data_IF_189659541544
#
_entry.id   IF_189659541544
#
_cell.length_a   1.000
_cell.length_b   1.000
_cell.length_c   1.000
_cell.angle_alpha   90.00
_cell.angle_beta   90.00
_cell.angle_gamma   90.00
#
_symmetry.space_group_name_H-M   'P 1'
#
loop_
_entity.id
_entity.type
_entity.pdbx_description
1 polymer ?
#
# COMPACT_ATOMS: atom_id res chain seq x y z
N UNK A 1 -21.92 17.84 9.27
CA UNK A 1 -21.01 17.75 8.90
C UNK A 1 -19.73 16.67 10.49
N UNK A 2 -19.95 15.33 10.58
CA UNK A 2 -18.99 15.04 11.39
C UNK A 2 -17.44 15.10 11.14
N UNK A 3 -16.78 16.01 12.06
CA UNK A 3 -15.30 16.43 11.79
C UNK A 3 -15.06 14.50 12.14
N UNK A 4 -13.91 14.07 10.95
CA UNK A 4 -13.34 13.11 10.78
C UNK A 4 -12.36 13.08 11.86
N UNK A 5 -11.88 12.24 12.88
CA UNK A 5 -11.24 12.04 13.71
C UNK A 5 -9.76 11.36 13.77
N UNK A 6 -8.81 11.98 14.21
CA UNK A 6 -7.18 11.76 13.87
C UNK A 6 -7.37 10.00 13.71
N UNK A 7 -8.17 9.42 14.55
CA UNK A 7 -8.26 7.63 14.15
C UNK A 7 -9.28 7.69 12.98
N UNK A 8 -10.22 8.20 12.62
CA UNK A 8 -10.87 7.95 11.45
C UNK A 8 -9.83 8.09 10.14
N UNK A 9 -8.93 9.04 9.89
CA UNK A 9 -7.90 9.68 9.34
C UNK A 9 -6.87 8.57 9.13
N UNK A 10 -6.43 8.00 10.39
CA UNK A 10 -5.57 6.86 10.76
C UNK A 10 -6.31 5.23 9.88
N UNK A 11 -7.16 4.97 10.15
CA UNK A 11 -7.96 3.64 10.15
C UNK A 11 -8.16 3.82 8.71
N UNK A 12 -8.51 5.14 7.98
CA UNK A 12 -8.50 4.92 6.17
C UNK A 12 -7.23 4.86 5.44
N UNK A 13 -6.11 5.27 5.86
CA UNK A 13 -4.86 5.11 5.61
C UNK A 13 -4.72 4.35 5.09
N UNK A 14 -4.52 3.04 6.84
CA UNK A 14 -3.99 1.93 6.59
C UNK A 14 -4.83 1.13 6.15
N UNK A 15 -6.24 1.04 6.11
CA UNK A 15 -6.99 0.35 5.10
C UNK A 15 -6.94 0.88 3.42
N UNK A 16 -6.32 2.12 2.97
CA UNK A 16 -5.72 2.27 1.88
C UNK A 16 -4.64 1.24 1.15
N UNK A 17 -3.32 1.33 2.28
CA UNK A 17 -2.33 0.48 2.21
C UNK A 17 -2.32 -0.37 1.95
N UNK A 18 -3.13 -0.98 2.83
CA UNK A 18 -3.38 -3.02 2.91
C UNK A 18 -4.03 -3.20 1.37
N UNK A 19 -4.78 -2.32 0.66
CA UNK A 19 -5.74 -2.62 -0.37
C UNK A 19 -4.91 -2.49 -1.69
N UNK A 20 -4.02 -1.39 -1.56
CA UNK A 20 -2.59 -1.54 -2.71
C UNK A 20 -1.98 -2.69 -2.66
N UNK A 21 -1.30 -2.83 -1.55
CA UNK A 21 -0.59 -4.12 -1.39
C UNK A 21 -1.49 -5.69 -1.72
N UNK A 22 -2.40 -5.52 -1.33
CA UNK A 22 -3.21 -6.94 -1.86
C UNK A 22 -3.24 -6.35 -3.40
N UNK A 23 -3.81 -5.49 -3.92
CA UNK A 23 -3.55 -5.18 -5.62
C UNK A 23 -2.30 -5.46 -6.34
N UNK A 24 -1.45 -5.25 -5.54
CA UNK A 24 0.18 -5.77 -5.71
C UNK A 24 -0.24 -7.34 -6.09
N UNK A 25 -0.51 -7.68 -4.98
CA UNK A 25 -0.19 -9.73 -4.80
C UNK A 25 -0.89 -9.64 -5.56
N UNK A 26 -2.71 -9.42 -6.22
CA UNK A 26 -3.52 -9.94 -7.59
C UNK A 26 -2.61 -9.82 -8.74
N UNK A 27 -1.91 -8.63 -8.79
CA UNK A 27 -1.64 -8.47 -10.14
C UNK A 27 -0.36 -9.18 -10.57
N UNK A 28 0.48 -9.42 -9.44
CA UNK A 28 1.55 -10.49 -9.65
C UNK A 28 1.27 -11.94 -9.69
N UNK A 29 -0.02 -12.26 -9.14
CA UNK A 29 -0.71 -13.70 -9.50
C UNK A 29 -0.84 -14.08 -10.67
N UNK A 30 -1.19 -13.02 -10.97
CA UNK A 30 -2.26 -12.84 -12.46
C UNK A 30 -0.90 -13.40 -13.54
N UNK A 31 0.09 -11.99 -13.12
CA UNK A 31 1.24 -12.65 -14.23
C UNK A 31 2.36 -13.26 -13.72
N UNK A 32 1.99 -14.82 -12.83
CA UNK A 32 2.76 -15.58 -12.68
C UNK A 32 4.64 -15.61 -12.17
N UNK A 33 4.41 -13.80 -11.70
CA UNK A 33 5.74 -12.77 -10.76
C UNK A 33 5.32 -13.22 -9.36
N UNK A 34 6.52 -13.91 -8.54
CA UNK A 34 6.89 -13.71 -7.47
C UNK A 34 6.83 -12.48 -6.91
N UNK A 35 5.73 -11.92 -5.58
CA UNK A 35 5.71 -10.99 -5.16
C UNK A 35 7.03 -10.61 -4.41
N UNK A 36 7.23 -11.18 -3.96
CA UNK A 36 8.67 -10.78 -3.28
C UNK A 36 9.96 -10.37 -4.15
N UNK A 37 9.97 -11.03 -5.00
CA UNK A 37 10.59 -10.55 -6.67
C UNK A 37 10.30 -9.05 -6.85
N UNK A 38 9.10 -8.90 -6.85
CA UNK A 38 8.82 -7.18 -7.46
C UNK A 38 8.95 -6.51 -6.43
N UNK A 39 8.70 -6.91 -4.86
CA UNK A 39 8.12 -6.03 -4.27
C UNK A 39 9.66 -6.46 -2.76
N UNK A 40 10.63 -5.29 -2.40
CA UNK A 40 11.59 -6.16 -1.71
C UNK A 40 10.46 -6.12 -0.31
N UNK A 41 11.27 -7.07 0.09
CA UNK A 41 10.24 -7.88 1.91
C UNK A 41 10.87 -6.30 2.44
N UNK A 42 12.24 -6.12 2.85
CA UNK A 42 12.07 -4.39 3.57
C UNK A 42 11.04 -3.14 3.58
N UNK A 43 10.52 -3.20 2.44
CA UNK A 43 9.36 -2.30 1.86
C UNK A 43 8.39 -2.31 2.40
N UNK A 44 7.96 -3.80 2.91
CA UNK A 44 6.74 -4.55 3.47
C UNK A 44 6.89 -4.45 5.25
N UNK A 45 7.71 -4.20 5.77
CA UNK A 45 8.66 -4.07 6.94
C UNK A 45 8.84 -2.49 7.39
N UNK A 46 9.05 -2.08 6.21
CA UNK A 46 8.74 -0.50 6.66
C UNK A 46 7.31 0.00 6.42
N UNK A 47 6.50 -0.42 5.73
CA UNK A 47 5.01 0.02 5.90
C UNK A 47 4.56 -0.47 7.00
N UNK A 48 4.84 -1.81 7.74
CA UNK A 48 4.36 -2.03 9.07
C UNK A 48 5.47 -1.02 10.14
N UNK A 49 6.42 -0.17 9.99
CA UNK A 49 6.42 0.81 10.57
C UNK A 49 5.78 2.08 10.71
N UNK A 50 5.75 2.41 9.41
CA UNK A 50 5.05 3.89 9.41
C UNK A 50 3.64 3.69 9.95
N UNK A 51 2.86 1.93 9.63
CA UNK A 51 1.24 2.04 10.62
C UNK A 51 1.90 2.23 11.67
N UNK A 52 3.03 1.50 12.67
CA UNK A 52 3.22 2.32 14.02
C UNK A 52 3.27 3.43 14.47
N UNK A 53 3.56 4.39 13.39
CA UNK A 53 3.75 5.81 13.64
C UNK A 53 2.31 6.64 14.15
N UNK A 54 1.35 5.67 14.03
CA UNK A 54 -0.24 6.15 13.74
C UNK A 54 -0.45 7.76 13.02
N UNK A 55 0.64 7.68 11.63
CA UNK A 55 0.31 9.47 11.25
C UNK A 55 0.29 9.12 10.02
N UNK A 56 -1.28 9.33 9.84
CA UNK A 56 -2.24 9.18 8.42
C UNK A 56 -1.48 9.57 7.18
N UNK A 57 -0.55 11.02 6.88
CA UNK A 57 -0.18 11.64 6.11
C UNK A 57 1.04 10.59 5.28
N UNK A 58 1.94 10.46 6.80
CA UNK A 58 3.15 9.27 6.06
C UNK A 58 2.48 7.65 5.64
N UNK A 59 1.41 7.40 6.21
CA UNK A 59 1.24 6.00 5.53
C UNK A 59 0.50 6.17 4.10
N UNK A 60 -0.09 7.49 4.15
CA UNK A 60 -1.02 7.85 3.11
C UNK A 60 -0.08 8.03 1.95
N UNK A 61 0.90 8.59 2.24
CA UNK A 61 2.22 9.14 0.89
C UNK A 61 3.34 7.94 1.07
N UNK A 62 3.20 6.83 1.71
CA UNK A 62 3.85 6.16 1.18
C UNK A 62 2.55 4.93 0.45
N UNK A 63 1.66 4.64 0.87
CA UNK A 63 0.75 4.02 -0.34
C UNK A 63 0.60 4.35 -1.34
N UNK A 64 0.98 5.94 -1.62
CA UNK A 64 1.02 6.03 -3.05
C UNK A 64 2.00 5.91 -3.90
N UNK A 65 3.27 6.00 -2.78
CA UNK A 65 5.42 5.64 -3.37
C UNK A 65 4.29 4.13 -3.99
N UNK A 66 3.94 3.29 -3.26
CA UNK A 66 3.93 1.50 -3.62
C UNK A 66 3.24 1.66 -4.78
N UNK A 67 1.70 1.89 -4.71
CA UNK A 67 1.06 2.41 -5.97
C UNK A 67 2.00 2.84 -7.19
N UNK A 68 2.74 3.84 -7.20
CA UNK A 68 3.40 4.00 -8.11
C UNK A 68 4.41 2.75 -8.79
N UNK A 69 5.10 2.94 -7.97
CA UNK A 69 6.17 2.07 -8.22
C UNK A 69 6.07 0.42 -8.67
N UNK A 70 4.86 -0.03 -8.18
CA UNK A 70 4.47 -1.50 -7.82
C UNK A 70 3.39 -1.98 -8.57
N UNK A 71 2.43 -0.68 -8.42
CA UNK A 71 1.14 -1.04 -8.92
C UNK A 71 0.81 -0.25 -10.54
N UNK A 72 1.37 0.35 -10.85
CA UNK A 72 1.57 1.26 -12.27
C UNK A 72 2.29 -0.02 -13.05
N UNK A 73 3.68 -0.59 -12.99
CA UNK A 73 4.22 -1.14 -13.32
C UNK A 73 3.51 -2.96 -14.34
N UNK A 74 2.18 -2.88 -13.57
CA UNK A 74 1.75 -3.96 -13.27
C UNK A 74 0.25 -3.73 -14.36
N UNK A 75 0.29 -2.53 -15.81
CA UNK A 75 -1.03 -2.62 -16.24
C UNK A 75 -0.89 -3.53 -17.05
N UNK A 76 -2.11 -4.71 -16.51
CA UNK A 76 -2.83 -6.15 -17.18
C UNK A 76 -3.37 -5.13 -18.66
N UNK A 77 -2.36 -5.38 -19.78
CA UNK A 77 -2.78 -4.97 -21.07
C UNK A 77 -4.33 -5.88 -21.15
N UNK A 78 -5.37 -4.97 -21.51
CA UNK A 78 -6.89 -5.63 -22.21
C UNK A 78 -6.20 -6.18 -23.35
#
# INVERSE_FOLDING_TARGET
MSRETNYDLYLDAVDRLNSIIEDIQIKCAKKEIDFNSKVPSRTIKFAGMLVATGLPDQINNFASVLETIYGNDIQLNN
#
